data_IF_617570590844
#
_entry.id   IF_617570590844
#
_cell.length_a   1.000
_cell.length_b   1.000
_cell.length_c   1.000
_cell.angle_alpha   90.00
_cell.angle_beta   90.00
_cell.angle_gamma   90.00
#
_symmetry.space_group_name_H-M   'P 1'
#
loop_
_entity.id
_entity.type
_entity.pdbx_description
1 polymer ?
#
# COMPACT_ATOMS: atom_id res chain seq x y z
N UNK A 1 -18.51 0.99 15.96
CA UNK A 1 -17.12 0.51 15.50
C UNK A 1 -16.20 0.92 16.39
N UNK A 2 -15.24 -0.17 16.95
CA UNK A 2 -14.54 -0.34 18.12
C UNK A 2 -13.48 0.43 16.97
N UNK A 3 -12.60 0.95 17.84
CA UNK A 3 -11.59 1.85 17.02
C UNK A 3 -10.05 1.08 17.25
N UNK A 4 -9.43 0.13 16.29
CA UNK A 4 -8.70 -1.32 16.17
C UNK A 4 -7.31 -0.12 16.29
N UNK A 5 -6.67 -0.09 17.19
CA UNK A 5 -5.29 0.93 16.72
C UNK A 5 -4.39 -0.20 17.37
N UNK A 6 -2.59 -0.10 16.64
CA UNK A 6 -2.09 -0.86 16.71
C UNK A 6 -1.21 -0.03 17.86
N UNK A 7 -0.64 -1.72 18.84
CA UNK A 7 -0.07 -1.52 19.64
C UNK A 7 1.66 -0.37 19.65
N UNK A 8 2.08 0.38 20.38
CA UNK A 8 3.10 1.04 20.84
C UNK A 8 4.27 -0.01 19.61
N UNK A 9 4.16 -1.63 19.89
CA UNK A 9 5.02 -2.31 19.99
C UNK A 9 5.21 -2.27 18.34
N UNK A 10 4.02 -3.07 18.18
CA UNK A 10 3.75 -3.46 16.59
C UNK A 10 3.52 -2.32 16.04
N UNK A 11 3.86 -1.07 16.04
CA UNK A 11 3.95 0.26 15.04
C UNK A 11 5.21 0.27 14.97
N UNK A 12 6.26 0.06 16.36
CA UNK A 12 7.59 0.11 16.39
C UNK A 12 8.55 -0.78 15.26
N UNK A 13 7.62 -1.85 15.71
CA UNK A 13 8.22 -3.43 14.64
C UNK A 13 7.78 -3.18 13.48
N UNK A 14 6.85 -2.70 12.94
CA UNK A 14 6.60 -2.64 11.39
C UNK A 14 7.42 -1.18 11.15
N UNK A 15 7.61 -0.44 11.60
CA UNK A 15 8.47 1.13 11.50
C UNK A 15 10.12 0.32 11.21
N UNK A 16 10.48 -0.25 12.32
CA UNK A 16 11.93 -1.03 12.28
C UNK A 16 11.86 -2.11 10.95
N UNK A 17 11.37 -2.83 10.59
CA UNK A 17 11.18 -3.66 9.52
C UNK A 17 11.15 -2.76 8.21
N UNK A 18 10.23 -1.57 7.81
CA UNK A 18 10.14 -0.72 6.68
C UNK A 18 11.66 -0.09 6.47
N UNK A 19 12.24 0.44 7.79
CA UNK A 19 13.63 0.61 7.37
C UNK A 19 14.62 -0.29 6.65
N UNK A 20 14.41 -1.28 7.60
CA UNK A 20 15.31 -2.75 7.02
C UNK A 20 15.05 -2.79 5.65
N UNK A 21 13.94 -2.74 5.11
CA UNK A 21 13.86 -3.01 3.62
C UNK A 21 13.92 -2.09 2.78
N UNK A 22 13.84 -0.77 3.16
CA UNK A 22 14.23 0.28 2.83
C UNK A 22 15.94 0.40 2.17
N UNK A 23 16.60 0.17 3.06
CA UNK A 23 18.16 0.22 3.13
C UNK A 23 18.40 -0.74 2.03
N UNK A 24 17.85 -2.52 2.61
CA UNK A 24 18.34 -3.70 1.77
C UNK A 24 17.42 -3.78 -0.46
N UNK A 25 16.90 -2.89 -0.39
CA UNK A 25 16.43 -2.88 -1.63
C UNK A 25 16.69 -1.58 -1.88
N UNK A 26 17.44 -0.53 -1.63
CA UNK A 26 17.57 0.68 -1.37
C UNK A 26 16.66 1.05 -2.24
N UNK A 27 15.58 1.46 -1.32
CA UNK A 27 14.56 2.08 -2.22
C UNK A 27 14.81 4.02 -1.11
N UNK A 28 13.59 4.38 -2.40
CA UNK A 28 13.62 6.35 -2.07
C UNK A 28 12.81 6.23 -0.68
N UNK A 29 11.37 5.55 -0.34
CA UNK A 29 10.51 5.28 0.40
C UNK A 29 10.11 3.90 0.14
N UNK A 30 9.48 3.75 2.00
CA UNK A 30 8.59 2.32 1.65
C UNK A 30 7.59 2.90 2.91
N UNK A 31 6.52 2.58 1.75
CA UNK A 31 4.64 2.76 2.82
C UNK A 31 4.41 1.40 3.34
N UNK A 32 4.97 1.33 5.16
CA UNK A 32 4.16 0.13 5.85
C UNK A 32 2.32 0.39 5.10
N UNK A 33 1.36 -0.46 5.34
CA UNK A 33 -0.03 -0.20 4.76
C UNK A 33 -0.84 -1.42 6.28
N UNK A 34 -1.38 -1.11 6.89
CA UNK A 34 -2.22 -2.28 7.56
C UNK A 34 -3.51 -2.05 7.91
N UNK A 35 -3.67 -3.48 6.94
CA UNK A 35 -5.47 -3.61 7.17
C UNK A 35 -6.02 -4.21 8.50
N UNK A 36 -6.73 -4.37 9.32
CA UNK A 36 -7.68 -4.98 10.33
C UNK A 36 -8.66 -6.27 9.64
N UNK A 37 -8.44 -7.45 9.70
CA UNK A 37 -9.21 -8.49 9.42
C UNK A 37 -10.61 -8.61 10.23
N UNK A 38 -11.07 -9.66 9.56
CA UNK A 38 -12.29 -9.85 10.41
C UNK A 38 -12.53 -10.92 11.23
N UNK A 39 -12.11 -11.22 12.72
CA UNK A 39 -11.48 -12.26 13.02
C UNK A 39 -12.86 -13.25 13.16
N UNK A 40 -14.23 -12.68 13.18
CA UNK A 40 -15.33 -13.38 13.03
C UNK A 40 -15.77 -13.89 11.77
N UNK A 41 -15.01 -13.99 10.91
CA UNK A 41 -15.31 -14.78 9.65
C UNK A 41 -14.10 -15.50 9.39
N UNK A 42 -12.98 -15.53 10.55
CA UNK A 42 -11.46 -16.45 10.50
C UNK A 42 -10.61 -16.17 9.73
N UNK A 43 -10.53 -14.22 9.57
CA UNK A 43 -9.37 -13.95 8.91
C UNK A 43 -8.59 -13.71 10.25
N UNK A 44 -7.46 -13.04 9.89
CA UNK A 44 -6.55 -12.76 11.00
C UNK A 44 -6.65 -11.52 10.88
N UNK A 45 -5.84 -11.06 12.63
CA UNK A 45 -6.63 -9.62 13.30
C UNK A 45 -6.00 -8.67 12.37
N UNK A 46 -4.57 -8.71 12.01
CA UNK A 46 -3.96 -7.62 11.89
C UNK A 46 -3.05 -8.30 10.22
N UNK A 47 -3.15 -7.58 9.12
CA UNK A 47 -2.61 -7.54 8.14
C UNK A 47 -1.78 -6.44 7.40
N UNK A 48 -0.29 -6.73 7.59
CA UNK A 48 0.79 -5.57 6.86
C UNK A 48 1.23 -6.07 5.78
N UNK A 49 1.26 -4.86 4.79
CA UNK A 49 1.75 -4.94 3.55
C UNK A 49 3.12 -3.91 3.71
N UNK A 50 3.90 -4.24 3.17
CA UNK A 50 5.29 -2.84 2.76
C UNK A 50 5.39 -2.53 1.05
N UNK A 51 4.76 -1.14 0.73
CA UNK A 51 4.78 -1.00 -0.41
C UNK A 51 5.84 0.17 -1.09
N UNK A 52 6.24 0.17 -2.26
CA UNK A 52 7.49 1.25 -2.50
C UNK A 52 6.77 1.96 -3.52
N UNK A 53 7.22 3.69 -3.36
CA UNK A 53 7.02 4.36 -4.61
C UNK A 53 6.73 3.65 -5.90
N UNK A 54 5.62 3.96 -6.91
CA UNK A 54 5.73 3.17 -7.97
C UNK A 54 7.29 4.61 -9.24
N UNK A 55 7.97 3.54 -9.67
CA UNK A 55 8.57 4.60 -11.15
C UNK A 55 8.16 4.52 -11.96
N UNK A 56 8.92 5.06 -12.65
CA UNK A 56 8.37 5.92 -14.41
C UNK A 56 7.60 5.17 -14.73
N UNK A 57 8.19 3.44 -15.37
CA UNK A 57 7.40 2.82 -15.96
C UNK A 57 5.97 2.27 -15.18
N UNK A 58 6.04 1.86 -13.58
CA UNK A 58 5.18 1.19 -13.56
C UNK A 58 3.73 1.93 -13.56
N UNK A 59 4.13 3.47 -12.95
CA UNK A 59 2.97 4.45 -12.97
C UNK A 59 2.52 4.92 -14.28
N UNK A 60 3.84 4.91 -15.65
CA UNK A 60 2.82 4.87 -16.69
C UNK A 60 2.20 3.69 -17.26
N UNK A 61 2.41 2.68 -17.65
CA UNK A 61 1.42 1.09 -16.96
C UNK A 61 0.37 1.89 -16.20
N UNK A 62 0.07 2.04 -15.20
CA UNK A 62 -1.23 2.62 -14.45
C UNK A 62 -2.08 3.33 -15.11
N UNK A 63 -1.09 4.61 -15.28
CA UNK A 63 -2.38 5.88 -16.12
C UNK A 63 -3.18 4.77 -17.41
N UNK A 64 -1.94 4.50 -18.28
CA UNK A 64 -2.58 3.69 -19.24
C UNK A 64 -3.93 2.50 -18.67
N UNK A 65 -3.76 1.67 -17.82
CA UNK A 65 -4.71 1.34 -17.87
C UNK A 65 -5.82 1.26 -16.91
N UNK A 66 -5.89 2.33 -16.16
CA UNK A 66 -6.73 3.21 -14.99
C UNK A 66 -7.26 4.05 -15.66
N UNK A 67 -7.38 3.90 -17.29
CA UNK A 67 -8.40 4.38 -17.99
C UNK A 67 -9.73 3.82 -18.64
N UNK A 68 -9.27 2.35 -18.37
CA UNK A 68 -10.22 1.54 -19.36
C UNK A 68 -10.91 0.80 -17.76
N UNK A 69 -9.92 0.53 -16.46
CA UNK A 69 -10.28 -0.52 -16.10
C UNK A 69 -9.50 0.11 -14.35
N UNK A 70 -9.81 0.99 -13.51
CA UNK A 70 -9.21 1.60 -12.50
C UNK A 70 -9.20 0.38 -11.65
N UNK A 71 -10.33 -0.74 -11.38
CA UNK A 71 -9.77 -1.65 -10.24
C UNK A 71 -8.30 -2.69 -10.99
N UNK A 72 -8.58 -2.21 -11.63
CA UNK A 72 -7.71 -3.86 -12.29
C UNK A 72 -6.60 -3.27 -12.11
N UNK A 73 -5.99 -2.02 -12.65
CA UNK A 73 -5.25 -0.62 -12.86
C UNK A 73 -4.31 -0.80 -11.39
N UNK A 74 -5.40 -0.77 -10.61
CA UNK A 74 -5.20 -0.42 -9.02
C UNK A 74 -4.17 -1.56 -8.41
N UNK A 75 -4.86 -3.20 -8.53
CA UNK A 75 -4.73 -4.14 -8.36
C UNK A 75 -2.87 -4.87 -8.86
N UNK A 76 -3.13 -4.10 -9.96
CA UNK A 76 -1.82 -4.24 -10.67
C UNK A 76 -0.53 -3.12 -10.07
N UNK A 77 -1.03 -1.86 -9.95
CA UNK A 77 0.26 -0.79 -9.46
C UNK A 77 0.24 -1.65 -8.29
N UNK A 78 -0.66 -2.14 -7.45
CA UNK A 78 -0.26 -2.61 -5.95
C UNK A 78 0.57 -4.29 -6.11
N UNK A 79 0.59 -4.90 -6.70
CA UNK A 79 1.76 -6.05 -6.91
C UNK A 79 3.20 -5.43 -7.66
N UNK A 80 3.03 -4.49 -8.55
CA UNK A 80 4.08 -4.04 -8.99
C UNK A 80 5.04 -2.85 -7.67
N UNK A 81 4.17 -2.56 -6.70
CA UNK A 81 4.76 -1.97 -5.54
C UNK A 81 5.10 -2.94 -4.28
N UNK A 82 4.41 -3.60 -4.72
CA UNK A 82 4.17 -4.53 -3.23
C UNK A 82 6.12 -4.96 -2.93
N UNK A 83 6.72 -5.08 -1.93
CA UNK A 83 8.17 -5.09 -0.99
C UNK A 83 8.22 -5.99 -0.70
N UNK A 84 7.20 -6.22 0.57
CA UNK A 84 6.94 -7.20 1.42
C UNK A 84 5.79 -7.42 2.68
N UNK A 85 6.12 -8.62 3.32
CA UNK A 85 4.70 -8.65 4.14
C UNK A 85 3.24 -9.71 3.57
N UNK A 86 1.95 -9.25 3.72
CA UNK A 86 1.09 -10.01 4.00
C UNK A 86 0.55 -9.73 2.50
N UNK A 87 1.29 -11.04 1.87
CA UNK A 87 0.47 -11.08 0.17
C UNK A 87 -0.61 -10.92 -0.21
N UNK A 88 -2.04 -11.88 0.93
CA UNK A 88 -2.91 -11.82 0.81
C UNK A 88 -4.02 -10.20 0.80
N UNK A 89 -3.61 -9.30 0.83
CA UNK A 89 -3.88 -8.14 0.46
C UNK A 89 -3.93 -7.64 -0.33
N UNK A 90 -2.98 -7.98 -1.70
CA UNK A 90 -3.06 -8.15 -2.44
C UNK A 90 -3.59 -9.14 -4.01
N UNK A 91 -3.20 -10.47 -3.12
CA UNK A 91 -4.11 -11.50 -4.06
C UNK A 91 -5.49 -11.84 -3.81
N UNK A 92 -6.07 -11.72 -2.22
CA UNK A 92 -7.52 -11.56 -1.89
C UNK A 92 -8.56 -10.61 -1.91
N UNK A 93 -9.43 -10.84 -2.74
CA UNK A 93 -10.62 -9.90 -3.35
C UNK A 93 -11.03 -9.24 -2.46
N UNK A 94 -11.59 -9.58 -1.33
CA UNK A 94 -12.24 -8.88 -0.12
C UNK A 94 -11.58 -7.87 0.53
N UNK A 95 -9.98 -8.55 0.71
CA UNK A 95 -8.80 -7.74 1.35
C UNK A 95 -8.08 -6.61 0.56
N UNK A 96 -8.24 -6.48 -0.68
CA UNK A 96 -7.62 -6.00 -1.97
C UNK A 96 -8.62 -4.92 -1.77
N UNK A 97 -10.78 -5.07 -1.89
CA UNK A 97 -11.38 -4.22 -2.23
C UNK A 97 -11.59 -3.56 -1.09
N UNK A 98 -11.90 -3.51 -0.01
CA UNK A 98 -12.24 -3.38 1.29
C UNK A 98 -11.35 -3.08 1.69
N UNK A 99 -9.65 -3.38 2.00
CA UNK A 99 -8.99 -2.61 3.13
C UNK A 99 -8.13 -2.27 2.17
N UNK A 100 -7.16 -2.74 1.38
CA UNK A 100 -5.77 -2.48 0.46
C UNK A 100 -5.69 -1.08 -0.54
N UNK A 101 -6.81 -0.80 -1.14
CA UNK A 101 -7.23 -0.22 -2.36
C UNK A 101 -7.58 1.18 -2.15
N UNK A 102 -8.27 1.36 -1.00
CA UNK A 102 -8.02 2.53 -1.11
C UNK A 102 -7.07 3.41 0.03
N UNK A 103 -5.86 2.87 0.71
CA UNK A 103 -4.71 3.44 1.15
C UNK A 103 -3.67 3.29 -0.19
N UNK A 104 -4.50 2.55 -1.67
CA UNK A 104 -3.12 2.58 -2.18
C UNK A 104 -2.95 3.58 -3.24
N UNK A 105 -4.57 4.60 -3.18
CA UNK A 105 -4.47 5.82 -3.72
C UNK A 105 -2.78 6.77 -3.25
N UNK A 106 -2.91 6.47 -1.58
CA UNK A 106 -2.27 7.75 -1.16
C UNK A 106 -0.75 7.57 -1.79
N UNK A 107 -0.52 6.44 -2.49
CA UNK A 107 0.88 6.29 -3.22
C UNK A 107 1.32 7.24 -4.64
N UNK A 108 -0.04 7.08 -5.00
CA UNK A 108 0.28 7.84 -6.55
C UNK A 108 -0.74 9.90 -6.12
N UNK A 109 -0.88 10.14 -4.79
CA UNK A 109 -0.77 11.14 -4.39
C UNK A 109 0.18 12.39 -5.40
N UNK A 110 -0.16 13.56 -5.95
CA UNK A 110 0.62 14.36 -6.15
C UNK A 110 1.18 15.53 -5.07
N UNK A 111 2.26 16.08 -5.39
CA UNK A 111 2.79 16.68 -4.21
C UNK A 111 2.45 17.90 -4.39
N UNK A 112 2.32 18.99 -3.87
CA UNK A 112 1.61 20.62 -3.64
C UNK A 112 2.95 20.74 -4.69
N UNK A 113 2.33 21.42 -5.59
CA UNK A 113 2.94 21.95 -6.57
C UNK A 113 2.42 23.66 -6.86
N UNK A 114 2.92 24.85 -6.85
CA UNK A 114 2.49 26.02 -6.87
C UNK A 114 2.80 26.70 -8.25
N UNK A 115 2.46 27.19 -8.60
CA UNK A 115 3.17 27.98 -10.07
C UNK A 115 3.14 28.83 -10.13
N UNK A 116 4.79 29.62 -9.97
CA UNK A 116 4.97 30.64 -10.14
C UNK A 116 4.71 31.38 -11.35
N UNK A 117 3.60 32.78 -11.00
CA UNK A 117 3.41 33.17 -12.51
C UNK A 117 4.63 34.39 -12.56
N UNK A 118 5.22 34.72 -14.13
CA UNK A 118 6.60 35.12 -13.98
C UNK A 118 5.48 37.12 -14.69
#
# INVERSE_FOLDING_TARGET
>A
MDEKILSLEQETKIKEKALKLKEEKKLRKIYPMVVFGDTSNGEKETYVAYMSEPNFPQFSKFMAASKKDEVMAMRTLARDCFVDGDKELVDDESLFLFGLMGQLSELITTRQSLLVNL
#
